data_IF_695712456730
#
_entry.id   IF_695712456730
#
_cell.length_a   1.000
_cell.length_b   1.000
_cell.length_c   1.000
_cell.angle_alpha   90.00
_cell.angle_beta   90.00
_cell.angle_gamma   90.00
#
_symmetry.space_group_name_H-M   'P 1'
#
loop_
_entity.id
_entity.type
_entity.pdbx_description
1 polymer ?
#
# COMPACT_ATOMS: atom_id res chain seq x y z
N UNK A 1 -7.00 -22.01 -9.88
CA UNK A 1 -6.76 -22.76 -8.61
C UNK A 1 -7.65 -22.05 -7.71
N UNK A 2 -8.39 -22.69 -7.38
CA UNK A 2 -9.64 -21.90 -6.34
C UNK A 2 -8.84 -22.68 -4.92
N UNK A 3 -8.70 -21.82 -4.31
CA UNK A 3 -8.46 -22.12 -2.45
C UNK A 3 -8.97 -21.07 -1.25
N UNK A 4 -9.68 -22.03 -0.80
CA UNK A 4 -10.43 -21.39 0.10
C UNK A 4 -9.66 -21.43 1.45
N UNK A 5 -9.45 -20.62 2.34
CA UNK A 5 -8.66 -20.52 3.87
C UNK A 5 -9.93 -20.34 4.59
N UNK A 6 -9.92 -22.06 5.71
CA UNK A 6 -10.95 -21.37 6.94
C UNK A 6 -10.12 -20.95 8.20
N UNK A 7 -10.96 -20.05 8.69
CA UNK A 7 -10.85 -20.02 10.31
C UNK A 7 -12.16 -19.90 10.82
N UNK A 8 -12.64 -21.18 11.45
CA UNK A 8 -13.81 -21.29 12.12
C UNK A 8 -15.55 -21.39 10.94
N UNK A 9 -15.43 -22.75 10.69
CA UNK A 9 -16.76 -23.17 10.38
C UNK A 9 -17.25 -23.80 11.90
N UNK A 10 -18.20 -22.88 12.74
CA UNK A 10 -18.94 -24.46 13.64
C UNK A 10 -20.04 -24.07 12.80
N UNK A 11 -20.53 -25.60 12.10
CA UNK A 11 -21.34 -26.33 11.92
C UNK A 11 -22.21 -26.51 13.15
N UNK A 12 -23.49 -26.52 13.01
CA UNK A 12 -24.06 -27.22 14.15
C UNK A 12 -24.49 -28.20 14.00
N UNK A 13 -24.00 -28.90 15.23
CA UNK A 13 -23.76 -30.62 15.61
C UNK A 13 -24.36 -31.68 14.07
N UNK A 14 -25.34 -31.13 13.86
CA UNK A 14 -25.77 -31.98 12.50
C UNK A 14 -25.99 -31.39 10.60
N UNK A 15 -24.58 -31.62 10.57
CA UNK A 15 -25.17 -31.34 8.80
C UNK A 15 -25.93 -32.05 8.35
N UNK A 16 -27.44 -31.69 7.90
CA UNK A 16 -28.06 -32.48 7.19
C UNK A 16 -27.36 -33.63 6.11
N UNK A 17 -28.18 -34.50 5.72
CA UNK A 17 -27.20 -35.67 4.59
C UNK A 17 -27.44 -35.27 3.45
N UNK A 18 -28.49 -34.49 2.98
CA UNK A 18 -28.18 -33.64 1.72
C UNK A 18 -27.35 -32.47 1.30
N UNK A 19 -26.37 -32.58 2.16
CA UNK A 19 -25.75 -31.83 1.82
C UNK A 19 -24.22 -32.22 1.58
N UNK A 20 -24.25 -32.44 -0.29
CA UNK A 20 -22.90 -32.46 -1.31
C UNK A 20 -21.98 -31.43 -1.15
N UNK A 21 -21.23 -31.66 -0.39
CA UNK A 21 -19.28 -31.20 -0.36
C UNK A 21 -19.07 -31.63 -1.51
N UNK A 22 -18.54 -30.47 -2.69
CA UNK A 22 -17.81 -30.66 -3.80
C UNK A 22 -16.72 -31.31 -3.71
N UNK A 23 -16.04 -32.59 -3.75
CA UNK A 23 -15.20 -33.15 -3.43
C UNK A 23 -13.52 -32.98 -4.13
N UNK A 24 -14.20 -32.64 -5.90
CA UNK A 24 -13.22 -32.39 -6.81
C UNK A 24 -12.78 -31.41 -6.89
N UNK A 25 -11.52 -31.22 -6.74
CA UNK A 25 -11.09 -29.53 -7.85
C UNK A 25 -10.86 -30.05 -9.32
N UNK A 26 -11.83 -29.89 -9.66
CA UNK A 26 -11.91 -29.62 -11.66
C UNK A 26 -11.28 -28.01 -11.83
N UNK A 27 -10.65 -27.86 -12.49
CA UNK A 27 -10.65 -26.24 -12.82
C UNK A 27 -11.53 -25.09 -13.45
N UNK A 28 -12.54 -24.25 -12.94
CA UNK A 28 -13.38 -24.03 -14.02
C UNK A 28 -12.94 -23.03 -14.99
N UNK A 29 -13.03 -23.54 -16.08
CA UNK A 29 -12.52 -23.06 -17.49
C UNK A 29 -13.42 -22.23 -18.16
N UNK A 30 -14.50 -21.82 -17.57
CA UNK A 30 -15.37 -20.62 -17.98
C UNK A 30 -15.03 -19.32 -17.97
N UNK A 31 -15.66 -18.99 -19.34
CA UNK A 31 -15.26 -17.76 -19.64
C UNK A 31 -16.15 -16.94 -18.77
N UNK A 32 -17.21 -16.75 -18.51
CA UNK A 32 -17.66 -15.90 -16.93
C UNK A 32 -18.61 -17.06 -16.25
N UNK A 33 -17.81 -17.66 -15.11
CA UNK A 33 -18.63 -18.86 -14.59
C UNK A 33 -19.63 -17.84 -13.41
N UNK A 34 -20.79 -18.59 -13.31
CA UNK A 34 -21.97 -18.45 -12.78
C UNK A 34 -22.04 -18.15 -11.24
N UNK A 35 -21.31 -17.33 -10.17
CA UNK A 35 -21.68 -17.51 -8.91
C UNK A 35 -22.91 -17.72 -8.36
N UNK A 36 -23.55 -18.39 -8.12
CA UNK A 36 -24.86 -18.49 -7.12
C UNK A 36 -24.83 -18.65 -5.93
N UNK A 37 -24.84 -17.64 -5.34
CA UNK A 37 -25.42 -18.04 -3.69
C UNK A 37 -26.69 -18.01 -3.15
N UNK A 38 -27.39 -19.11 -3.01
CA UNK A 38 -28.28 -18.67 -1.84
C UNK A 38 -30.36 -19.35 -2.32
N UNK A 39 -29.95 -19.70 -3.62
CA UNK A 39 -31.32 -19.93 -3.69
C UNK A 39 -30.95 -21.37 -4.86
N UNK A 40 -32.02 -22.13 -4.75
CA UNK A 40 -31.59 -23.39 -6.01
C UNK A 40 -33.29 -22.81 -7.08
N UNK A 41 -33.75 -21.68 -6.52
CA UNK A 41 -35.00 -22.21 -7.10
C UNK A 41 -35.70 -19.82 -7.25
N UNK A 42 -36.02 -19.51 -7.82
CA UNK A 42 -35.99 -17.90 -8.08
C UNK A 42 -37.53 -17.76 -7.22
N UNK A 43 -38.56 -18.77 -6.75
CA UNK A 43 -39.46 -18.62 -5.86
C UNK A 43 -39.48 -19.02 -4.50
N UNK A 44 -37.77 -19.24 -4.05
CA UNK A 44 -37.72 -19.61 -2.62
C UNK A 44 -37.81 -18.44 -2.17
N UNK A 45 -38.42 -18.50 -0.61
CA UNK A 45 -39.00 -17.53 0.55
C UNK A 45 -37.43 -17.64 1.48
N UNK A 46 -37.18 -16.22 1.26
CA UNK A 46 -35.23 -16.18 1.86
C UNK A 46 -35.96 -15.81 3.29
N UNK A 47 -35.91 -16.88 3.98
CA UNK A 47 -36.19 -16.84 5.39
C UNK A 47 -34.27 -17.10 5.86
N UNK A 48 -33.73 -16.29 4.76
CA UNK A 48 -33.03 -16.74 5.69
C UNK A 48 -32.02 -15.59 6.90
N UNK A 49 -32.41 -16.09 8.21
CA UNK A 49 -31.78 -15.36 9.30
C UNK A 49 -30.10 -16.03 9.35
N UNK A 50 -29.19 -15.69 8.89
CA UNK A 50 -27.90 -15.74 8.74
C UNK A 50 -27.08 -14.48 8.36
N UNK A 51 -26.28 -14.00 9.30
CA UNK A 51 -24.99 -12.76 8.67
C UNK A 51 -23.93 -14.03 8.38
N UNK A 52 -23.77 -14.07 6.80
CA UNK A 52 -22.57 -14.85 7.04
C UNK A 52 -21.82 -13.87 6.19
N UNK A 53 -20.57 -13.78 7.09
CA UNK A 53 -19.04 -12.72 6.81
C UNK A 53 -18.81 -13.45 6.18
N UNK A 54 -18.67 -13.13 5.06
CA UNK A 54 -17.96 -13.90 3.17
C UNK A 54 -16.61 -14.08 3.44
N UNK A 55 -15.89 -14.73 3.98
CA UNK A 55 -14.86 -14.96 3.83
C UNK A 55 -14.42 -15.03 2.48
N UNK A 56 -14.07 -13.90 2.48
CA UNK A 56 -13.08 -13.69 0.44
C UNK A 56 -12.55 -14.77 -0.51
N UNK A 57 -13.57 -14.63 -1.49
CA UNK A 57 -13.10 -15.64 -2.87
C UNK A 57 -12.22 -14.82 -3.37
N UNK A 58 -10.84 -15.83 -3.75
CA UNK A 58 -9.41 -15.39 -4.36
C UNK A 58 -9.90 -15.83 -6.02
N UNK A 59 -10.30 -15.23 -6.92
CA UNK A 59 -9.95 -15.94 -8.31
C UNK A 59 -8.67 -15.55 -9.24
N UNK A 60 -7.97 -16.16 -9.77
CA UNK A 60 -7.08 -15.92 -10.78
C UNK A 60 -5.61 -15.99 -10.43
N UNK A 61 -4.32 -16.01 -11.28
CA UNK A 61 -3.47 -15.72 -11.23
C UNK A 61 -3.05 -14.22 -10.26
N UNK A 62 -2.23 -14.21 -8.96
CA UNK A 62 -2.13 -13.19 -7.79
C UNK A 62 -0.91 -12.55 -8.20
N UNK A 63 -1.10 -11.31 -9.72
CA UNK A 63 0.05 -10.80 -10.12
C UNK A 63 0.49 -10.06 -9.18
N UNK A 64 2.35 -10.15 -8.93
CA UNK A 64 2.68 -9.14 -7.66
C UNK A 64 2.28 -7.78 -8.10
N UNK A 65 1.85 -7.32 -6.92
CA UNK A 65 1.03 -5.77 -7.30
C UNK A 65 2.24 -4.80 -6.76
N UNK A 66 3.58 -5.09 -5.59
CA UNK A 66 3.84 -4.50 -4.96
C UNK A 66 5.47 -4.94 -4.61
N UNK A 67 6.52 -4.51 -5.06
CA UNK A 67 7.90 -5.41 -4.78
C UNK A 67 8.38 -4.34 -3.84
N UNK A 68 9.08 -4.84 -2.41
CA UNK A 68 9.80 -4.34 -1.67
C UNK A 68 11.02 -4.69 -1.52
N UNK A 69 12.26 -3.62 -1.44
CA UNK A 69 13.64 -4.04 -1.33
C UNK A 69 14.32 -3.59 -0.15
N UNK A 70 14.70 -3.76 0.13
CA UNK A 70 15.80 -3.69 1.49
C UNK A 70 17.30 -4.32 1.10
N UNK A 71 18.20 -3.36 1.03
CA UNK A 71 19.50 -4.07 0.84
C UNK A 71 19.50 -5.27 -0.67
N UNK A 72 19.83 -6.43 -0.15
CA UNK A 72 19.49 -7.83 -0.96
C UNK A 72 18.09 -8.55 -0.69
N UNK A 73 17.43 -8.18 0.29
CA UNK A 73 16.12 -8.45 0.43
C UNK A 73 15.24 -7.89 0.01
N UNK A 74 14.40 -9.32 -1.20
CA UNK A 74 13.48 -8.56 -2.35
C UNK A 74 12.17 -9.18 -1.62
N UNK A 75 10.97 -9.24 -1.24
CA UNK A 75 9.54 -9.23 -1.42
C UNK A 75 8.84 -9.00 -2.50
N UNK A 76 7.76 -9.65 -2.57
CA UNK A 76 6.16 -9.11 -3.36
C UNK A 76 4.98 -9.76 -2.84
N UNK A 77 4.24 -8.84 -2.59
CA UNK A 77 2.67 -8.95 -2.23
C UNK A 77 1.93 -8.38 -3.63
N UNK A 78 0.82 -9.41 -3.70
CA UNK A 78 -0.06 -9.38 -4.78
C UNK A 78 -1.60 -8.03 -4.33
N UNK A 79 -2.14 -7.72 -5.08
CA UNK A 79 -3.00 -6.94 -4.63
C UNK A 79 -4.50 -8.08 -3.41
N UNK A 80 -4.77 -8.60 -4.17
CA UNK A 80 -5.22 -9.77 -3.18
C UNK A 80 -4.51 -9.53 -1.41
N UNK A 81 -3.38 -9.79 -1.55
CA UNK A 81 -2.71 -10.07 -0.63
C UNK A 81 -3.02 -8.47 0.54
N UNK A 82 -2.46 -7.66 -0.34
CA UNK A 82 -2.86 -5.98 0.26
C UNK A 82 -4.48 -5.78 0.83
N UNK A 83 -5.27 -6.16 0.05
CA UNK A 83 -6.90 -6.26 0.36
C UNK A 83 -6.82 -7.11 1.96
N UNK A 84 -6.40 -8.33 1.94
CA UNK A 84 -6.45 -9.05 2.79
C UNK A 84 -6.09 -8.35 4.19
N UNK A 85 -4.82 -7.24 4.30
CA UNK A 85 -4.53 -6.84 5.72
C UNK A 85 -5.94 -5.55 6.20
N UNK A 86 -6.77 -5.74 5.35
CA UNK A 86 -8.40 -4.49 5.77
C UNK A 86 -8.40 -3.80 4.50
N UNK A 87 -9.41 -3.38 5.16
CA UNK A 87 -9.85 -1.66 4.01
C UNK A 87 -10.32 -0.74 5.28
N UNK A 88 -9.29 -0.13 5.34
CA UNK A 88 -9.32 1.24 6.07
C UNK A 88 -9.34 2.50 4.86
N UNK A 89 -10.37 3.42 5.37
CA UNK A 89 -10.47 4.94 4.71
C UNK A 89 -9.97 6.01 5.27
N UNK A 90 -9.42 6.78 4.86
CA UNK A 90 -8.59 8.10 5.12
C UNK A 90 -9.11 8.76 4.19
N UNK A 91 -8.61 10.29 4.45
CA UNK A 91 -8.92 11.48 3.54
C UNK A 91 -7.46 12.52 3.73
N UNK A 92 -6.76 12.49 2.42
CA UNK A 92 -5.67 13.30 2.07
C UNK A 92 -6.35 14.55 1.33
N UNK A 93 -5.27 15.47 1.86
CA UNK A 93 -5.64 17.06 0.91
C UNK A 93 -4.45 17.74 0.56
N UNK A 94 -4.62 18.60 -0.56
CA UNK A 94 -3.47 19.32 -1.14
C UNK A 94 -4.16 20.30 -1.52
N UNK A 95 -3.30 21.61 -1.93
CA UNK A 95 -3.66 23.09 -2.13
C UNK A 95 -3.28 23.03 -4.31
N UNK A 96 -3.72 23.41 -5.25
CA UNK A 96 -2.62 24.00 -5.97
C UNK A 96 -3.25 25.34 -6.30
N UNK A 97 -2.40 26.91 -5.67
CA UNK A 97 -2.85 27.95 -6.12
C UNK A 97 -4.00 28.43 -4.85
N UNK A 98 -4.98 28.64 -5.14
CA UNK A 98 -6.38 28.51 -4.20
C UNK A 98 -7.01 27.88 -4.21
N UNK A 99 -7.13 26.88 -4.64
CA UNK A 99 -8.23 25.31 -5.20
C UNK A 99 -7.60 24.51 -4.07
N UNK A 100 -8.52 24.06 -3.42
CA UNK A 100 -8.44 22.75 -2.74
C UNK A 100 -8.63 21.70 -3.46
N UNK A 101 -7.35 20.50 -3.07
CA UNK A 101 -8.48 19.48 -3.53
C UNK A 101 -8.23 18.09 -2.26
N UNK A 102 -9.30 17.29 -2.55
CA UNK A 102 -9.62 16.12 -1.37
C UNK A 102 -9.82 14.65 -1.33
N UNK A 103 -9.21 13.85 -1.58
CA UNK A 103 -9.22 12.14 -1.65
C UNK A 103 -9.70 11.72 -0.91
N UNK A 104 -10.59 11.10 -0.60
CA UNK A 104 -11.37 10.02 0.14
C UNK A 104 -10.45 8.67 -0.28
N UNK A 105 -9.49 8.02 0.23
CA UNK A 105 -8.95 6.89 -0.15
C UNK A 105 -9.27 5.79 0.37
N UNK A 106 -9.16 4.25 -0.39
CA UNK A 106 -9.68 3.30 0.32
C UNK A 106 -8.06 2.61 -0.03
N UNK A 107 -7.49 1.98 1.80
CA UNK A 107 -6.37 1.12 1.40
C UNK A 107 -5.94 0.90 2.52
N UNK A 108 -4.48 0.70 2.79
CA UNK A 108 -3.85 -0.20 4.08
C UNK A 108 -2.87 0.40 3.96
N UNK A 109 -2.62 0.96 5.87
CA UNK A 109 -1.36 1.83 6.05
C UNK A 109 -0.54 1.30 5.61
N UNK A 110 0.69 2.26 5.04
CA UNK A 110 1.47 1.32 4.57
C UNK A 110 2.82 0.49 5.46
N UNK A 111 2.83 1.13 7.13
CA UNK A 111 3.41 -0.02 7.87
C UNK A 111 2.87 -1.24 8.20
N UNK A 112 1.38 -1.55 7.77
CA UNK A 112 0.73 -2.75 7.80
C UNK A 112 1.32 -3.91 6.84
N UNK A 113 1.02 -2.96 5.68
CA UNK A 113 1.95 -3.81 4.24
C UNK A 113 3.71 -4.08 4.58
N UNK A 114 4.48 -3.15 5.23
CA UNK A 114 5.25 -3.32 5.30
C UNK A 114 5.95 -4.85 6.39
N UNK A 115 4.77 -4.37 7.72
CA UNK A 115 5.34 -5.13 8.67
C UNK A 115 4.72 -6.94 7.88
N UNK A 116 3.85 -6.96 6.88
CA UNK A 116 3.41 -8.08 6.33
C UNK A 116 4.26 -8.94 5.70
N UNK A 117 5.32 -8.21 5.21
CA UNK A 117 6.22 -8.63 4.28
C UNK A 117 7.45 -8.36 4.97
N UNK A 118 7.06 -8.59 6.60
CA UNK A 118 8.83 -8.42 7.19
C UNK A 118 9.60 -7.37 7.56
N UNK A 119 9.17 -6.53 6.58
CA UNK A 119 9.73 -5.38 6.98
C UNK A 119 9.53 -3.97 7.95
N UNK A 120 10.35 -3.14 8.28
CA UNK A 120 10.26 -1.93 9.23
C UNK A 120 10.40 -0.91 8.99
N UNK A 121 9.71 -0.17 9.47
CA UNK A 121 10.16 1.76 9.06
C UNK A 121 11.37 1.72 10.51
N UNK A 122 12.46 2.03 10.07
CA UNK A 122 13.54 2.60 10.87
C UNK A 122 13.23 4.07 10.60
N UNK A 123 13.60 4.75 12.06
CA UNK A 123 13.82 6.10 12.41
C UNK A 123 14.84 7.22 11.32
N UNK A 124 15.33 6.41 10.93
CA UNK A 124 16.72 6.38 9.89
C UNK A 124 16.64 6.28 8.82
N UNK A 125 15.72 5.57 8.01
CA UNK A 125 15.97 5.31 6.79
C UNK A 125 14.50 6.21 5.87
N UNK A 126 15.00 6.27 4.57
CA UNK A 126 13.71 6.47 3.98
C UNK A 126 12.98 5.56 2.99
N UNK A 127 11.88 6.10 2.06
CA UNK A 127 11.83 5.32 1.25
C UNK A 127 11.31 5.72 -0.09
N UNK A 128 12.49 5.20 -1.02
CA UNK A 128 12.16 5.60 -2.40
C UNK A 128 10.63 4.42 -3.11
N UNK A 129 10.06 5.14 -3.68
CA UNK A 129 9.01 4.48 -4.50
C UNK A 129 9.41 4.31 -6.07
N UNK A 130 8.83 3.12 -6.54
CA UNK A 130 9.18 2.64 -7.65
C UNK A 130 7.46 2.94 -8.73
N UNK A 131 7.67 3.48 -9.78
CA UNK A 131 6.22 3.67 -10.30
C UNK A 131 6.79 2.95 -11.91
N UNK A 132 5.64 2.68 -12.08
CA UNK A 132 5.65 2.29 -13.76
C UNK A 132 4.91 3.15 -14.48
N UNK A 133 5.91 3.93 -15.74
CA UNK A 133 5.80 4.90 -16.49
C UNK A 133 4.95 4.12 -17.86
N UNK A 134 4.74 3.22 -17.88
CA UNK A 134 4.08 2.73 -19.16
C UNK A 134 5.36 1.75 -20.11
N UNK A 135 6.55 2.16 -19.40
CA UNK A 135 7.90 2.60 -20.86
C UNK A 135 8.68 1.37 -19.31
N UNK A 136 8.44 1.11 -18.24
CA UNK A 136 9.02 0.40 -17.27
C UNK A 136 8.70 0.88 -16.15
N UNK A 137 10.02 0.13 -14.86
CA UNK A 137 9.88 0.79 -13.92
C UNK A 137 10.63 1.88 -13.83
N UNK A 138 10.32 2.76 -13.33
CA UNK A 138 11.41 4.23 -12.98
C UNK A 138 11.44 4.57 -11.38
N UNK A 139 12.34 5.36 -10.64
CA UNK A 139 12.31 5.93 -9.58
C UNK A 139 10.85 6.56 -9.64
N UNK A 140 10.09 6.73 -8.56
CA UNK A 140 8.80 8.05 -8.45
C UNK A 140 9.90 9.00 -7.83
N UNK A 141 9.05 10.24 -8.38
CA UNK A 141 10.34 11.68 -8.10
C UNK A 141 10.26 12.23 -7.08
N UNK A 142 9.72 10.83 -5.95
CA UNK A 142 9.62 11.87 -4.34
C UNK A 142 10.03 10.56 -3.78
N UNK A 143 10.93 10.59 -2.73
CA UNK A 143 11.04 10.11 -1.65
C UNK A 143 11.08 10.52 -0.34
N UNK A 144 9.58 9.08 0.38
CA UNK A 144 9.24 9.27 1.41
C UNK A 144 9.96 9.23 2.55
N UNK A 145 9.76 10.35 3.59
CA UNK A 145 10.95 10.98 5.11
C UNK A 145 10.51 9.83 6.26
N UNK A 146 11.28 9.47 6.95
CA UNK A 146 10.96 8.78 8.32
C UNK A 146 10.03 9.47 9.23
N UNK A 147 9.78 10.33 9.24
CA UNK A 147 8.44 11.15 9.87
C UNK A 147 7.18 11.45 9.23
N UNK A 148 7.26 10.81 8.17
CA UNK A 148 5.97 10.11 6.91
C UNK A 148 5.61 9.17 7.02
N UNK A 149 6.21 8.09 6.83
CA UNK A 149 6.08 6.68 6.54
C UNK A 149 4.82 6.29 7.67
N UNK A 150 4.86 6.31 8.98
CA UNK A 150 3.68 6.21 9.39
C UNK A 150 2.47 6.42 9.15
N UNK A 151 2.19 7.94 8.49
CA UNK A 151 1.23 8.71 7.68
C UNK A 151 1.09 8.35 6.18
N UNK A 152 1.92 7.52 6.00
CA UNK A 152 1.39 6.98 4.58
C UNK A 152 0.61 5.53 4.11
N UNK A 153 -0.54 5.61 3.32
CA UNK A 153 -1.56 4.73 3.06
C UNK A 153 -1.17 4.26 1.67
N UNK A 154 -0.97 3.08 1.36
CA UNK A 154 -1.63 2.03 0.25
C UNK A 154 -2.47 2.02 -0.32
N UNK A 155 -3.16 2.69 -1.05
CA UNK A 155 -4.53 2.75 -1.75
C UNK A 155 -4.67 1.87 -2.98
N UNK A 156 -5.66 1.39 -3.09
CA UNK A 156 -6.09 0.49 -4.02
C UNK A 156 -7.19 1.50 -4.55
N UNK A 157 -7.91 2.19 -3.71
CA UNK A 157 -9.28 2.98 -4.68
C UNK A 157 -8.62 4.48 -4.19
N UNK A 158 -9.58 6.05 -4.77
CA UNK A 158 -9.88 6.70 -4.35
C UNK A 158 -10.43 7.32 -4.99
N UNK A 159 -11.04 8.37 -4.07
CA UNK A 159 -12.04 9.39 -4.92
C UNK A 159 -12.08 10.72 -4.80
N UNK A 160 -12.58 11.78 -5.62
CA UNK A 160 -12.51 12.84 -5.47
C UNK A 160 -14.04 13.09 -5.70
N UNK A 161 -14.54 14.04 -4.57
CA UNK A 161 -16.44 14.61 -4.79
C UNK A 161 -17.16 13.76 -5.30
N UNK A 162 -16.76 12.08 -4.92
CA UNK A 162 -17.88 10.72 -4.94
C UNK A 162 -17.47 10.22 -6.52
N UNK A 163 -16.34 10.91 -7.16
CA UNK A 163 -15.81 10.21 -8.24
C UNK A 163 -14.99 9.54 -7.90
N UNK A 164 -14.15 8.52 -8.75
CA UNK A 164 -13.35 7.46 -8.63
C UNK A 164 -12.15 8.47 -9.73
N UNK A 165 -10.73 8.46 -8.69
CA UNK A 165 -9.83 9.72 -9.33
C UNK A 165 -9.24 8.50 -10.12
N UNK A 166 -9.11 8.43 -11.61
CA UNK A 166 -8.51 8.33 -12.68
C UNK A 166 -7.25 8.18 -13.09
N UNK A 167 -6.39 7.92 -13.92
CA UNK A 167 -5.11 8.32 -14.17
C UNK A 167 -3.85 6.93 -13.72
N UNK A 168 -4.55 5.65 -12.77
CA UNK A 168 -3.55 5.08 -12.34
C UNK A 168 -3.54 3.64 -13.24
N UNK A 169 -3.02 3.26 -14.19
CA UNK A 169 -2.45 1.98 -14.97
C UNK A 169 -2.07 1.16 -14.03
N UNK A 170 -1.42 1.28 -12.93
CA UNK A 170 -0.95 0.07 -11.77
C UNK A 170 -2.10 -0.04 -11.07
N UNK A 171 -2.29 -0.84 -10.19
CA UNK A 171 -3.64 -1.40 -9.34
C UNK A 171 -3.55 -0.47 -7.93
N UNK A 172 -2.65 0.10 -7.60
CA UNK A 172 -1.39 0.71 -6.04
C UNK A 172 -1.51 2.26 -5.96
N UNK A 173 -1.57 2.87 -5.56
CA UNK A 173 -0.86 4.41 -5.57
C UNK A 173 -0.59 4.29 -4.06
N UNK A 174 0.49 5.36 -3.76
CA UNK A 174 0.86 5.97 -2.43
C UNK A 174 0.01 7.38 -1.71
N UNK A 175 -0.57 7.29 -0.89
CA UNK A 175 -0.79 8.56 -0.65
C UNK A 175 0.09 8.70 0.88
N UNK A 176 0.66 9.98 0.65
CA UNK A 176 1.53 10.52 2.06
C UNK A 176 0.31 12.17 2.20
N UNK A 177 1.21 12.65 3.93
CA UNK A 177 0.85 14.10 3.61
C UNK A 177 2.36 14.53 3.51
N UNK A 178 1.41 15.97 2.73
CA UNK A 178 2.11 17.17 1.44
C UNK A 178 1.44 18.21 1.40
N UNK A 179 1.98 19.56 0.98
CA UNK A 179 1.34 20.42 0.57
C UNK A 179 0.92 20.73 -1.07
N UNK A 180 1.62 19.99 -1.99
CA UNK A 180 1.20 19.70 -3.63
C UNK A 180 0.64 18.62 -3.91
N UNK A 181 0.08 18.53 -4.78
CA UNK A 181 0.01 17.16 -5.06
C UNK A 181 1.07 15.72 -5.81
N UNK A 182 1.95 16.36 -5.98
CA UNK A 182 2.97 15.59 -6.03
C UNK A 182 3.74 15.38 -4.36
N UNK A 183 3.72 16.13 -3.89
CA UNK A 183 3.55 15.62 -1.87
C UNK A 183 2.86 14.71 -1.77
N UNK A 184 1.64 14.59 -1.91
CA UNK A 184 0.45 13.85 -1.71
C UNK A 184 0.20 12.59 -2.55
N UNK A 185 0.75 12.67 -3.31
CA UNK A 185 -0.26 11.11 -4.15
C UNK A 185 0.78 11.14 -5.31
N UNK A 186 1.49 9.25 -5.05
CA UNK A 186 2.28 8.87 -5.57
C UNK A 186 1.93 7.89 -6.67
N UNK A 187 1.27 7.92 -7.87
CA UNK A 187 0.59 6.91 -8.79
C UNK A 187 1.51 5.92 -9.53
N UNK A 188 0.75 5.05 -9.96
CA UNK A 188 1.24 3.66 -11.23
C UNK A 188 2.27 3.25 -9.87
N UNK A 189 2.05 2.52 -8.59
CA UNK A 189 3.20 2.27 -7.90
C UNK A 189 3.26 0.71 -7.95
N UNK A 190 4.83 0.40 -8.07
CA UNK A 190 4.76 -0.94 -8.38
C UNK A 190 6.12 -1.55 -7.50
N UNK A 191 6.87 -0.64 -6.48
CA UNK A 191 7.75 -0.60 -5.61
C UNK A 191 8.16 0.24 -4.43
N UNK A 192 8.73 -0.03 -3.43
CA UNK A 192 9.50 0.43 -2.71
C UNK A 192 10.82 -0.12 -2.54
N UNK A 193 11.55 0.98 -2.82
CA UNK A 193 13.04 0.40 -2.04
C UNK A 193 13.36 1.33 -0.33
N UNK A 194 13.64 0.57 0.39
CA UNK A 194 14.41 1.07 2.07
C UNK A 194 15.26 1.27 1.71
N UNK A 195 15.66 3.03 1.46
CA UNK A 195 17.18 3.41 1.89
C UNK A 195 17.26 4.02 2.91
N UNK A 196 18.88 3.24 3.57
CA UNK A 196 19.22 3.96 4.35
C UNK A 196 19.23 5.45 4.29
N UNK A 197 18.55 6.11 5.72
CA UNK A 197 18.67 7.90 5.66
C UNK A 197 20.40 8.01 5.21
N UNK A 198 20.55 9.34 4.46
CA UNK A 198 21.87 10.10 5.37
C UNK A 198 22.33 10.19 6.50
N UNK A 199 23.50 9.84 6.83
CA UNK A 199 23.96 9.93 8.09
C UNK A 199 25.33 10.59 7.97
N UNK A 200 25.38 11.86 7.97
CA UNK A 200 26.36 12.54 8.49
C UNK A 200 27.18 12.12 10.25
N UNK A 201 28.23 11.67 10.28
CA UNK A 201 28.89 11.53 11.99
C UNK A 201 28.91 13.16 12.49
N UNK A 202 28.65 13.94 12.06
CA UNK A 202 29.05 15.51 12.89
C UNK A 202 27.37 16.40 13.02
N UNK A 203 26.81 15.61 12.53
CA UNK A 203 25.10 15.89 12.41
C UNK A 203 24.39 14.89 13.47
N UNK A 204 23.55 14.58 14.60
CA UNK A 204 22.74 13.83 15.08
C UNK A 204 21.61 14.06 14.61
N UNK A 205 20.61 12.82 14.89
CA UNK A 205 19.25 12.88 14.22
C UNK A 205 18.59 13.86 14.44
N UNK A 206 18.52 14.86 15.52
CA UNK A 206 17.52 15.91 15.84
C UNK A 206 18.34 16.41 16.00
N UNK A 207 19.63 17.37 15.34
CA UNK A 207 19.87 18.56 15.05
C UNK A 207 19.16 19.24 14.33
N UNK A 208 18.57 19.04 13.31
CA UNK A 208 17.72 19.40 12.43
C UNK A 208 16.53 20.03 12.48
N UNK A 209 16.19 19.47 14.23
CA UNK A 209 14.82 19.74 14.64
C UNK A 209 13.89 21.03 14.77
N UNK A 210 14.52 21.93 15.97
CA UNK A 210 14.52 23.16 15.76
C UNK A 210 14.43 24.21 14.51
N UNK A 211 15.16 23.57 12.98
CA UNK A 211 14.63 23.94 12.01
C UNK A 211 13.42 23.36 11.00
N UNK A 212 13.17 22.25 11.56
CA UNK A 212 11.55 21.92 10.90
C UNK A 212 12.36 21.20 9.35
N UNK A 213 13.27 21.19 9.34
CA UNK A 213 14.46 20.26 7.99
C UNK A 213 15.08 18.72 8.77
N UNK A 214 14.62 17.81 7.87
CA UNK A 214 14.85 16.83 8.26
C UNK A 214 16.46 16.44 7.03
N UNK A 215 17.11 15.23 7.86
CA UNK A 215 18.53 14.71 7.35
C UNK A 215 18.02 14.85 5.44
N UNK A 216 17.22 13.52 5.42
CA UNK A 216 16.84 13.36 4.16
C UNK A 216 16.30 14.50 3.39
N UNK A 217 15.37 15.23 4.15
CA UNK A 217 15.30 17.19 2.88
C UNK A 217 16.91 17.86 2.61
N UNK A 218 17.65 17.78 3.70
CA UNK A 218 19.06 18.08 4.10
C UNK A 218 20.01 17.61 2.80
N UNK A 219 19.82 16.31 2.95
CA UNK A 219 20.70 15.45 1.18
C UNK A 219 19.94 15.74 0.18
N UNK A 220 19.35 15.99 -0.64
CA UNK A 220 18.60 16.37 -1.25
C UNK A 220 19.39 17.68 -1.88
N UNK A 221 19.96 18.67 -0.55
CA UNK A 221 20.53 19.51 -1.10
C UNK A 221 21.97 19.89 -1.08
N UNK A 222 22.84 18.25 -0.48
CA UNK A 222 23.72 18.40 -0.51
C UNK A 222 24.38 16.94 0.06
N UNK A 223 25.12 16.13 -0.45
CA UNK A 223 25.63 15.04 -0.14
C UNK A 223 26.53 15.27 1.22
N UNK A 224 26.87 16.28 1.60
CA UNK A 224 28.21 16.63 2.64
C UNK A 224 29.37 16.08 1.91
N UNK A 225 30.31 16.03 2.52
CA UNK A 225 32.19 15.60 2.33
C UNK A 225 32.12 14.24 2.61
N UNK A 226 33.46 14.39 1.32
CA UNK A 226 33.90 12.57 1.06
C UNK A 226 34.28 11.66 2.69
N UNK A 227 34.49 12.36 3.42
CA UNK A 227 34.69 11.91 5.36
C UNK A 227 33.18 11.70 5.20
N UNK A 228 32.27 11.55 5.37
CA UNK A 228 31.08 11.61 5.90
C UNK A 228 30.67 12.30 6.81
N UNK A 229 30.99 13.54 7.01
CA UNK A 229 30.40 14.77 7.54
C UNK A 229 29.54 15.76 6.93
N UNK A 230 29.13 16.78 7.60
CA UNK A 230 27.98 17.68 6.32
C UNK A 230 28.78 19.22 7.34
N UNK A 231 29.28 19.47 8.52
CA UNK A 231 30.07 20.68 8.93
C UNK A 231 28.93 21.70 8.75
N UNK A 232 27.99 21.60 9.40
CA UNK A 232 26.95 23.00 9.67
C UNK A 232 27.83 24.42 9.96
N UNK A 233 28.69 24.17 11.50
CA UNK A 233 29.13 25.55 12.10
C UNK A 233 30.59 25.44 11.25
N UNK A 234 30.73 25.12 9.97
CA UNK A 234 32.26 25.36 9.65
C UNK A 234 32.39 26.83 9.18
N UNK A 235 32.83 27.78 9.26
CA UNK A 235 32.70 29.48 8.30
C UNK A 235 33.67 28.76 6.74
N UNK A 236 32.53 29.09 5.88
CA UNK A 236 33.24 29.26 4.62
C UNK A 236 33.81 30.31 4.64
N UNK A 237 34.85 30.49 3.60
CA UNK A 237 36.14 31.47 3.36
C UNK A 237 35.37 31.80 2.16
N UNK A 238 35.34 32.77 2.27
CA UNK A 238 34.89 33.42 0.85
C UNK A 238 36.41 34.75 0.27
#
# INVERSE_FOLDING_TARGET
MLVFYGADVRTSLHPDPSVVLPTTISAVAEQNPLFVYGQTQATEANHCGFVKDTCKIRVGSDVPALTVTEGSTSRTISLSDVALLGIYHTSYFWSEGDTHFTHSVAGVPLSAVLSKMGFGFAADRGISVQVDDGRGMVAGGRTIGPEEQGKCFVAYDAFENGRRVEGSVQPLRIYCPGLTRGDVVIENVVGITITAAPSWSDLPHDALSGYGVTLAQLAGISSGYEDGTFRPDQSIPR
#
